data_IF_682862803356
#
_entry.id   IF_682862803356
#
_cell.length_a   1.000
_cell.length_b   1.000
_cell.length_c   1.000
_cell.angle_alpha   90.00
_cell.angle_beta   90.00
_cell.angle_gamma   90.00
#
_symmetry.space_group_name_H-M   'P 1'
#
loop_
_entity.id
_entity.type
_entity.pdbx_description
1 polymer ?
#
# COMPACT_ATOMS: atom_id res chain seq x y z
N UNK A 1 -20.08 28.50 -28.69
CA UNK A 1 -20.48 28.34 -27.25
C UNK A 1 -19.94 29.68 -26.37
N UNK A 2 -19.98 29.94 -25.43
CA UNK A 2 -19.54 31.12 -24.73
C UNK A 2 -18.13 30.62 -24.21
N UNK A 3 -17.28 31.69 -24.28
CA UNK A 3 -15.65 31.19 -23.32
C UNK A 3 -15.61 30.54 -22.32
N UNK A 4 -16.53 31.11 -21.13
CA UNK A 4 -16.67 30.10 -19.95
C UNK A 4 -17.06 28.95 -20.28
N UNK A 5 -18.08 28.50 -20.79
CA UNK A 5 -18.60 27.70 -21.02
C UNK A 5 -17.52 26.33 -21.73
N UNK A 6 -16.29 26.89 -22.64
CA UNK A 6 -15.52 26.09 -22.94
C UNK A 6 -14.32 25.61 -22.02
N UNK A 7 -13.67 26.87 -21.16
CA UNK A 7 -13.22 26.99 -20.57
C UNK A 7 -13.30 25.87 -19.31
N UNK A 8 -14.72 25.65 -18.78
CA UNK A 8 -15.15 24.69 -17.89
C UNK A 8 -15.08 23.08 -18.59
N UNK A 9 -15.44 23.22 -19.65
CA UNK A 9 -15.63 22.01 -20.30
C UNK A 9 -14.19 21.01 -20.84
N UNK A 10 -13.39 21.76 -20.78
CA UNK A 10 -12.04 21.52 -20.60
C UNK A 10 -11.49 21.36 -20.25
N UNK A 11 -11.28 22.25 -18.66
CA UNK A 11 -11.02 21.80 -17.33
C UNK A 11 -11.36 20.46 -16.79
N UNK A 12 -12.47 20.19 -16.94
CA UNK A 12 -12.81 18.74 -17.13
C UNK A 12 -13.13 17.73 -17.52
N UNK A 13 -12.65 18.16 -18.97
CA UNK A 13 -12.37 16.90 -19.89
C UNK A 13 -10.82 16.24 -18.92
N UNK A 14 -9.92 17.29 -18.92
CA UNK A 14 -8.66 17.31 -18.71
C UNK A 14 -8.35 16.47 -17.55
N UNK A 15 -9.20 17.06 -16.82
CA UNK A 15 -9.39 16.24 -15.14
C UNK A 15 -9.32 15.20 -15.07
N UNK A 16 -10.73 14.59 -16.29
CA UNK A 16 -11.21 13.54 -16.48
C UNK A 16 -10.00 12.27 -17.41
N UNK A 17 -9.97 12.70 -17.92
CA UNK A 17 -8.81 12.31 -18.87
C UNK A 17 -7.41 11.88 -18.18
N UNK A 18 -6.97 12.58 -16.87
CA UNK A 18 -5.49 12.11 -16.34
C UNK A 18 -6.21 11.70 -15.53
N UNK A 19 -7.71 11.79 -14.50
CA UNK A 19 -7.64 10.44 -14.04
C UNK A 19 -7.75 9.18 -14.08
N UNK A 20 -8.50 8.86 -15.58
CA UNK A 20 -8.08 8.10 -16.36
C UNK A 20 -7.25 7.27 -16.90
N UNK A 21 -6.40 7.88 -16.92
CA UNK A 21 -4.54 7.79 -17.60
C UNK A 21 -3.78 7.43 -16.22
N UNK A 22 -4.04 7.97 -15.44
CA UNK A 22 -3.17 7.75 -13.80
C UNK A 22 -4.10 6.77 -12.76
N UNK A 23 -5.36 6.55 -13.32
CA UNK A 23 -5.79 5.65 -12.05
C UNK A 23 -5.73 5.40 -10.78
N UNK A 24 -5.27 6.81 -9.99
CA UNK A 24 -5.20 7.06 -8.79
C UNK A 24 -6.74 7.67 -8.20
N UNK A 25 -7.42 7.91 -8.66
CA UNK A 25 -9.04 8.00 -8.41
C UNK A 25 -10.43 7.72 -9.01
N UNK A 26 -11.20 7.08 -8.26
CA UNK A 26 -12.05 6.51 -8.93
C UNK A 26 -13.13 7.49 -9.81
N UNK A 27 -13.94 6.81 -10.93
CA UNK A 27 -13.84 7.63 -11.85
C UNK A 27 -15.23 8.81 -11.73
N UNK A 28 -16.01 7.89 -10.38
CA UNK A 28 -17.00 8.77 -9.76
C UNK A 28 -16.76 9.94 -8.83
N UNK A 29 -15.66 10.05 -8.49
CA UNK A 29 -14.82 10.86 -7.31
C UNK A 29 -14.14 12.12 -8.30
N UNK A 30 -13.38 11.45 -9.43
CA UNK A 30 -12.98 12.27 -10.38
C UNK A 30 -14.21 12.88 -11.40
N UNK A 31 -15.39 12.59 -11.59
CA UNK A 31 -15.97 13.14 -12.37
C UNK A 31 -16.83 14.28 -10.73
N UNK A 32 -16.96 13.95 -9.76
CA UNK A 32 -17.64 15.15 -9.09
C UNK A 32 -17.07 16.20 -8.43
N UNK A 33 -15.59 15.92 -8.14
CA UNK A 33 -14.21 17.09 -8.28
C UNK A 33 -14.02 17.60 -9.60
N UNK A 34 -13.81 17.14 -10.35
CA UNK A 34 -13.81 17.75 -11.62
C UNK A 34 -15.00 18.63 -12.26
N UNK A 35 -16.41 18.65 -11.89
CA UNK A 35 -17.15 19.74 -12.24
C UNK A 35 -17.17 20.51 -11.20
N UNK A 36 -16.90 20.68 -10.19
CA UNK A 36 -16.85 21.51 -8.92
C UNK A 36 -15.35 22.79 -9.29
N UNK A 37 -14.08 21.76 -10.01
CA UNK A 37 -12.70 22.24 -10.48
C UNK A 37 -13.10 23.31 -11.85
N UNK A 38 -14.14 23.05 -12.91
CA UNK A 38 -13.76 23.36 -13.62
C UNK A 38 -14.96 24.24 -13.20
N UNK A 39 -16.02 24.59 -12.66
CA UNK A 39 -17.02 25.95 -12.27
C UNK A 39 -15.44 26.65 -11.86
N UNK A 40 -14.66 26.52 -10.93
CA UNK A 40 -13.40 27.70 -10.43
C UNK A 40 -12.53 28.11 -11.75
N UNK A 41 -12.30 27.44 -12.81
CA UNK A 41 -11.48 27.51 -13.70
C UNK A 41 -12.20 28.34 -14.74
N UNK A 42 -13.77 28.09 -15.02
CA UNK A 42 -14.68 29.04 -15.69
C UNK A 42 -14.99 30.71 -15.22
N UNK A 43 -14.59 30.89 -13.50
CA UNK A 43 -14.88 31.93 -13.46
C UNK A 43 -13.27 32.65 -13.43
N UNK A 44 -12.33 31.79 -13.13
CA UNK A 44 -11.08 32.53 -13.38
C UNK A 44 -10.51 32.81 -15.05
N UNK A 45 -11.34 32.29 -16.06
CA UNK A 45 -11.15 32.73 -17.29
C UNK A 45 -10.57 33.64 -17.61
N UNK A 46 -11.42 35.06 -17.20
CA UNK A 46 -10.72 36.34 -18.00
C UNK A 46 -9.55 36.92 -16.88
N UNK A 47 -9.19 36.15 -15.93
CA UNK A 47 -7.74 36.41 -15.61
C UNK A 47 -6.91 35.58 -16.16
N UNK A 48 -7.16 34.39 -16.88
CA UNK A 48 -6.18 33.61 -17.99
C UNK A 48 -5.98 34.55 -18.87
N UNK A 49 -6.97 34.91 -19.85
CA UNK A 49 -6.89 35.50 -20.95
C UNK A 49 -5.86 37.07 -20.94
N UNK A 50 -6.34 37.34 -19.68
CA UNK A 50 -5.77 38.70 -19.34
C UNK A 50 -4.23 38.34 -19.19
N UNK A 51 -3.67 37.93 -18.38
CA UNK A 51 -2.43 37.46 -17.79
C UNK A 51 -1.32 36.74 -19.03
N UNK A 52 -2.17 36.04 -20.05
CA UNK A 52 -1.20 35.88 -21.14
C UNK A 52 -0.80 34.55 -21.44
N UNK A 53 -0.84 33.90 -22.24
CA UNK A 53 -0.02 32.52 -22.24
C UNK A 53 1.22 32.54 -21.23
N UNK A 54 2.52 33.74 -21.07
CA UNK A 54 2.78 33.71 -20.19
C UNK A 54 3.20 32.91 -18.54
N UNK A 55 1.72 33.42 -18.13
CA UNK A 55 1.69 33.26 -16.77
C UNK A 55 0.03 32.84 -16.92
N UNK A 56 -0.64 32.93 -17.70
CA UNK A 56 -2.34 32.00 -16.95
C UNK A 56 -1.71 30.31 -17.02
N UNK A 57 -0.86 29.39 -17.14
CA UNK A 57 -0.32 28.32 -16.87
C UNK A 57 -0.21 28.42 -15.61
N UNK A 58 0.56 29.31 -14.63
CA UNK A 58 1.15 29.22 -13.62
C UNK A 58 -0.14 30.00 -12.44
N UNK A 59 -0.78 30.28 -13.01
CA UNK A 59 -2.14 30.67 -12.46
C UNK A 59 -3.27 30.15 -12.25
N UNK A 60 -2.86 29.21 -13.59
CA UNK A 60 -3.92 27.78 -13.26
C UNK A 60 -3.29 26.62 -12.84
N UNK A 61 -2.09 26.41 -12.67
CA UNK A 61 -1.57 25.62 -11.19
C UNK A 61 -1.93 25.65 -9.77
N UNK A 62 -1.55 26.97 -10.02
CA UNK A 62 -1.51 27.47 -8.35
C UNK A 62 -3.09 27.47 -7.92
N UNK A 63 -4.11 27.51 -8.80
CA UNK A 63 -5.75 27.54 -8.82
C UNK A 63 -6.00 26.22 -8.50
N UNK A 64 -5.57 24.93 -9.31
CA UNK A 64 -5.91 23.77 -9.49
C UNK A 64 -5.13 23.73 -8.00
N UNK A 65 -3.84 23.95 -7.33
CA UNK A 65 -3.23 22.97 -6.25
C UNK A 65 -3.91 24.18 -5.21
N UNK A 66 -4.51 24.99 -4.99
CA UNK A 66 -5.62 25.22 -3.63
C UNK A 66 -6.76 24.97 -4.10
N UNK A 67 -7.47 24.42 -4.72
CA UNK A 67 -8.55 23.88 -4.93
C UNK A 67 -8.24 21.95 -3.77
N UNK A 68 -7.06 21.41 -4.52
CA UNK A 68 -7.18 20.35 -3.56
C UNK A 68 -6.50 20.90 -2.30
N UNK A 69 -6.06 21.60 -1.69
CA UNK A 69 -5.74 21.76 -0.12
C UNK A 69 -7.08 22.14 0.23
N UNK A 70 -8.14 23.14 -0.77
CA UNK A 70 -9.26 23.14 -0.29
C UNK A 70 -10.01 21.94 0.13
N UNK A 71 -10.20 20.84 -0.80
CA UNK A 71 -10.40 19.79 -0.64
C UNK A 71 -10.11 19.09 0.19
N UNK A 72 -9.05 18.73 0.46
CA UNK A 72 -8.23 18.07 1.48
C UNK A 72 -8.79 18.38 3.15
N UNK A 73 -8.42 19.70 3.31
CA UNK A 73 -9.32 20.41 4.34
C UNK A 73 -10.89 19.96 4.63
N UNK A 74 -11.46 19.94 3.86
CA UNK A 74 -13.18 19.41 3.78
C UNK A 74 -13.01 18.05 4.19
N UNK A 75 -12.16 17.20 3.50
CA UNK A 75 -12.12 15.92 3.97
C UNK A 75 -11.80 15.60 5.36
N UNK A 76 -10.84 16.17 6.28
CA UNK A 76 -10.06 16.63 7.20
C UNK A 76 -11.07 16.76 8.60
N UNK A 77 -11.80 18.19 7.92
CA UNK A 77 -12.65 18.63 9.16
C UNK A 77 -14.54 17.34 8.75
N UNK A 78 -14.62 17.06 7.92
CA UNK A 78 -15.56 16.56 7.44
C UNK A 78 -15.83 15.03 7.51
N UNK A 79 -14.50 14.07 7.29
CA UNK A 79 -14.36 13.13 6.54
C UNK A 79 -14.25 11.83 7.53
N UNK A 80 -14.56 10.87 7.38
CA UNK A 80 -14.60 9.62 8.46
C UNK A 80 -12.98 9.53 7.99
N UNK A 81 -12.20 8.88 9.42
CA UNK A 81 -11.00 8.22 9.37
C UNK A 81 -10.18 7.75 8.40
N UNK A 82 -10.99 6.68 7.83
CA UNK A 82 -10.50 5.89 6.38
C UNK A 82 -10.36 6.57 5.07
N UNK A 83 -11.25 7.56 5.01
CA UNK A 83 -11.10 8.76 3.91
C UNK A 83 -9.99 9.93 4.37
N UNK A 84 -9.77 10.06 5.42
CA UNK A 84 -8.67 10.92 5.88
C UNK A 84 -7.00 10.57 5.39
N UNK A 85 -7.05 9.11 5.79
CA UNK A 85 -6.05 8.38 5.20
C UNK A 85 -5.92 8.07 4.10
N UNK A 86 -7.43 8.00 2.78
CA UNK A 86 -7.05 7.70 1.91
C UNK A 86 -6.52 9.14 1.44
N UNK A 87 -7.01 10.29 1.65
CA UNK A 87 -6.41 11.49 1.22
C UNK A 87 -5.15 11.92 1.82
N UNK A 88 -4.70 11.48 2.51
CA UNK A 88 -3.54 11.66 3.08
C UNK A 88 -1.94 11.21 2.18
N UNK A 89 -2.62 9.82 1.86
CA UNK A 89 -2.38 8.80 0.66
C UNK A 89 -2.27 9.53 -0.63
N UNK A 90 -3.08 9.90 -1.08
CA UNK A 90 -3.31 10.86 -2.30
C UNK A 90 -3.25 12.53 -2.85
N UNK A 91 -2.78 13.10 -1.72
CA UNK A 91 -2.84 14.55 -1.97
C UNK A 91 -1.86 14.64 -2.53
N UNK A 92 -0.51 14.09 -2.70
CA UNK A 92 0.52 14.62 -3.72
C UNK A 92 -0.04 14.22 -5.36
N UNK A 93 -0.52 13.07 -5.46
CA UNK A 93 -1.16 12.60 -6.72
C UNK A 93 -2.23 13.79 -7.19
N UNK A 94 -3.12 14.05 -6.59
CA UNK A 94 -4.53 15.07 -6.24
C UNK A 94 -3.94 16.56 -6.86
N UNK A 95 -2.95 17.12 -6.10
CA UNK A 95 -2.33 17.99 -6.40
C UNK A 95 -1.66 17.98 -7.79
N UNK A 96 -1.06 17.43 -8.56
CA UNK A 96 -0.04 17.66 -9.40
C UNK A 96 -1.17 17.21 -10.38
N UNK A 97 -2.19 16.27 -10.30
CA UNK A 97 -3.09 16.16 -11.49
C UNK A 97 -4.55 17.49 -11.82
N UNK A 98 -4.55 17.72 -10.89
CA UNK A 98 -5.41 19.15 -10.43
C UNK A 98 -4.54 20.60 -11.15
N UNK A 99 -3.99 20.79 -10.51
CA UNK A 99 -2.49 21.66 -11.21
C UNK A 99 -1.94 21.31 -12.67
N UNK A 100 -2.08 20.74 -13.06
CA UNK A 100 -1.37 20.13 -14.23
C UNK A 100 -3.04 20.27 -15.87
N UNK A 101 -4.06 19.72 -14.79
CA UNK A 101 -5.84 19.94 -15.60
C UNK A 101 -5.94 21.29 -15.63
N UNK A 102 -5.77 22.19 -14.50
CA UNK A 102 -5.90 23.49 -14.63
C UNK A 102 -5.01 24.33 -15.32
N UNK A 103 -3.62 23.84 -14.99
CA UNK A 103 -2.54 25.00 -15.73
C UNK A 103 -2.70 24.76 -17.46
N UNK A 104 -3.52 23.67 -18.20
CA UNK A 104 -3.69 23.31 -18.92
C UNK A 104 -4.63 24.44 -19.74
N UNK A 105 -6.16 24.07 -18.96
CA UNK A 105 -6.91 25.33 -19.31
C UNK A 105 -7.13 26.46 -19.42
N UNK A 106 -5.84 26.79 -18.23
CA UNK A 106 -5.62 28.04 -18.50
C UNK A 106 -5.28 28.43 -19.93
N UNK A 107 -4.10 27.80 -20.15
CA UNK A 107 -3.00 28.26 -21.33
C UNK A 107 -4.36 28.37 -22.19
N UNK A 108 -5.16 27.59 -22.34
CA UNK A 108 -5.64 27.03 -23.45
C UNK A 108 -6.72 28.13 -24.18
N UNK A 109 -7.51 28.91 -22.85
CA UNK A 109 -8.01 30.28 -22.78
C UNK A 109 -7.09 31.43 -22.83
N UNK A 110 -5.92 31.66 -22.56
CA UNK A 110 -4.93 32.53 -23.10
C UNK A 110 -4.70 32.57 -24.72
N UNK A 111 -4.38 31.10 -24.86
CA UNK A 111 -3.87 30.88 -26.65
C UNK A 111 -5.15 31.14 -26.84
N UNK A 112 -6.25 30.87 -27.20
CA UNK A 112 -7.76 31.62 -27.71
C UNK A 112 -7.78 32.58 -28.05
N UNK A 113 -7.17 33.69 -27.47
CA UNK A 113 -7.36 35.19 -27.53
C UNK A 113 -6.74 35.64 -28.71
N UNK A 114 -5.32 34.34 -29.32
CA UNK A 114 -4.40 34.97 -30.09
C UNK A 114 -3.83 33.56 -31.50
N UNK A 115 -4.87 32.78 -31.15
CA UNK A 115 -4.90 31.54 -31.82
C UNK A 115 -5.98 30.70 -32.37
N UNK A 116 -6.09 30.51 -33.56
CA UNK A 116 -7.16 29.29 -33.66
C UNK A 116 -7.07 28.43 -32.79
N UNK A 117 -8.72 28.07 -32.40
CA UNK A 117 -8.85 26.49 -31.46
C UNK A 117 -8.01 25.62 -31.19
N UNK A 118 -8.15 24.72 -33.02
CA UNK A 118 -7.76 23.48 -32.56
C UNK A 118 -6.13 23.69 -32.14
N UNK A 119 -4.96 25.08 -32.27
CA UNK A 119 -3.92 25.12 -32.14
C UNK A 119 -3.64 25.39 -30.43
N UNK A 120 -4.89 26.20 -29.97
CA UNK A 120 -5.18 26.58 -28.60
C UNK A 120 -5.72 25.12 -27.75
N UNK A 121 -6.18 24.46 -28.35
CA UNK A 121 -6.57 23.16 -27.77
C UNK A 121 -5.38 22.52 -27.35
N UNK A 122 -4.67 22.03 -28.63
CA UNK A 122 -3.34 21.31 -28.25
C UNK A 122 -2.43 21.87 -27.55
N UNK A 123 -1.80 22.92 -27.47
CA UNK A 123 -1.11 23.99 -26.81
C UNK A 123 -1.79 23.46 -25.37
N UNK A 124 -2.97 23.46 -25.13
CA UNK A 124 -3.59 23.09 -23.73
C UNK A 124 -3.35 22.02 -23.20
N UNK A 125 -3.90 21.12 -24.15
CA UNK A 125 -3.85 19.37 -24.48
C UNK A 125 -2.17 19.01 -23.64
N UNK A 126 -0.91 19.44 -24.69
CA UNK A 126 0.33 19.10 -24.66
C UNK A 126 0.67 19.31 -22.96
N UNK A 127 0.46 20.80 -22.83
CA UNK A 127 0.98 21.16 -21.30
C UNK A 127 0.50 20.30 -20.31
N UNK A 128 -0.95 19.44 -20.04
CA UNK A 128 -1.75 19.43 -19.48
C UNK A 128 -1.33 17.69 -19.27
N UNK A 129 -1.05 17.33 -20.75
CA UNK A 129 -0.32 15.82 -20.50
C UNK A 129 1.06 15.56 -20.37
N UNK A 130 2.16 16.85 -20.39
CA UNK A 130 3.40 16.49 -20.18
C UNK A 130 3.27 16.79 -18.26
N UNK A 131 2.57 17.56 -17.23
CA UNK A 131 2.09 17.88 -16.42
C UNK A 131 1.80 16.88 -15.64
N UNK A 132 1.48 15.96 -16.42
CA UNK A 132 0.70 14.54 -16.01
C UNK A 132 1.30 13.14 -16.17
N UNK A 133 1.15 13.08 -17.64
CA UNK A 133 1.83 11.36 -18.13
C UNK A 133 2.88 11.55 -17.62
N UNK A 134 4.23 12.65 -18.04
CA UNK A 134 5.59 12.22 -17.81
C UNK A 134 5.95 11.97 -16.54
N UNK A 135 5.11 12.63 -15.46
CA UNK A 135 5.70 12.87 -13.93
C UNK A 135 5.23 11.03 -13.39
N UNK A 136 4.02 10.74 -13.81
CA UNK A 136 3.59 9.59 -13.45
C UNK A 136 3.55 8.23 -14.36
N UNK A 137 3.79 8.34 -15.78
CA UNK A 137 4.53 7.45 -15.99
C UNK A 137 5.97 6.95 -15.84
N UNK A 138 6.63 8.00 -15.35
CA UNK A 138 8.30 7.66 -14.68
C UNK A 138 8.08 7.13 -13.14
N UNK A 139 7.17 7.68 -12.71
CA UNK A 139 6.93 7.07 -11.39
C UNK A 139 6.19 5.60 -11.51
N UNK A 140 5.24 5.66 -12.30
CA UNK A 140 5.00 4.06 -12.36
C UNK A 140 5.46 3.30 -13.16
N UNK A 141 6.75 3.82 -13.64
CA UNK A 141 7.92 2.58 -13.46
C UNK A 141 8.71 2.15 -12.91
N UNK A 142 9.23 3.41 -12.08
CA UNK A 142 9.99 3.43 -11.30
C UNK A 142 9.41 2.67 -10.08
N UNK A 143 8.28 2.70 -10.09
CA UNK A 143 7.09 1.86 -8.90
C UNK A 143 6.91 0.35 -9.31
N UNK A 144 7.10 -0.18 -10.90
CA UNK A 144 7.32 -1.63 -10.91
C UNK A 144 8.40 -1.67 -11.09
N UNK A 145 9.70 -1.25 -11.32
CA UNK A 145 10.53 -1.31 -11.55
C UNK A 145 11.57 -1.47 -10.48
N UNK A 146 11.67 -0.58 -9.45
CA UNK A 146 12.33 -0.41 -8.36
C UNK A 146 11.63 -0.19 -6.67
N UNK A 147 10.40 0.12 -6.96
CA UNK A 147 9.35 -0.63 -5.66
C UNK A 147 8.30 -1.51 -5.52
N UNK A 148 9.05 -2.49 -6.50
CA UNK A 148 7.87 -3.78 -6.75
C UNK A 148 7.63 -4.32 -4.94
N UNK A 149 6.55 -5.27 -5.22
CA UNK A 149 6.06 -6.07 -4.19
C UNK A 149 7.46 -6.65 -3.37
N UNK A 150 6.79 -6.57 -1.71
CA UNK A 150 7.80 -7.40 -1.24
C UNK A 150 7.30 -8.67 -0.30
N UNK A 151 7.92 -9.62 -0.94
CA UNK A 151 7.70 -11.20 -0.53
C UNK A 151 8.22 -11.79 1.38
N UNK A 152 7.62 -11.44 2.53
CA UNK A 152 7.91 -11.79 3.39
C UNK A 152 7.65 -13.38 3.48
N UNK A 153 9.03 -14.02 4.16
CA UNK A 153 9.02 -14.97 4.28
C UNK A 153 9.40 -14.94 5.63
N UNK A 154 8.83 -15.28 6.75
CA UNK A 154 8.91 -15.49 8.86
C UNK A 154 9.16 -17.00 8.31
N UNK A 155 10.48 -17.33 9.53
CA UNK A 155 11.00 -18.40 9.99
C UNK A 155 10.76 -18.20 11.30
N UNK A 156 10.72 -19.12 12.37
CA UNK A 156 10.20 -18.86 14.05
C UNK A 156 10.85 -20.58 14.08
N UNK A 157 11.40 -20.35 15.46
CA UNK A 157 12.14 -21.32 16.33
C UNK A 157 11.15 -21.78 17.45
N UNK A 158 10.61 -23.19 17.56
CA UNK A 158 10.08 -24.12 18.67
C UNK A 158 10.90 -24.85 19.47
N UNK A 159 10.52 -25.08 20.44
CA UNK A 159 11.25 -25.92 21.16
C UNK A 159 10.66 -27.49 21.06
N UNK A 160 11.18 -28.37 20.02
CA UNK A 160 10.51 -29.66 19.32
C UNK A 160 11.37 -30.29 19.69
N UNK A 161 11.47 -32.18 19.75
CA UNK A 161 12.41 -32.85 19.64
C UNK A 161 12.93 -33.04 18.26
N UNK A 162 14.21 -33.88 18.38
CA UNK A 162 15.33 -33.58 17.30
C UNK A 162 14.34 -34.42 15.94
N UNK A 163 13.74 -35.89 16.48
CA UNK A 163 12.84 -36.22 15.50
C UNK A 163 11.68 -36.01 15.12
N UNK A 164 11.12 -34.95 15.66
CA UNK A 164 9.47 -34.34 15.34
C UNK A 164 9.77 -32.77 14.72
N UNK A 165 8.68 -32.36 13.89
CA UNK A 165 8.49 -31.01 13.70
C UNK A 165 7.34 -30.46 14.21
N UNK A 166 7.11 -29.02 13.88
CA UNK A 166 6.90 -28.14 14.26
C UNK A 166 5.24 -28.35 14.32
N UNK A 167 4.29 -28.39 15.47
CA UNK A 167 2.97 -28.18 15.20
C UNK A 167 2.16 -27.17 14.92
N UNK A 168 1.44 -27.07 13.79
CA UNK A 168 0.96 -26.26 13.35
C UNK A 168 -0.76 -25.88 14.11
N UNK A 169 -1.25 -24.92 13.86
CA UNK A 169 -2.89 -24.92 14.46
C UNK A 169 -3.59 -25.34 12.68
N UNK A 170 -5.04 -26.13 13.41
CA UNK A 170 -5.62 -26.79 12.32
C UNK A 170 -6.31 -25.86 11.42
N UNK A 171 -5.69 -25.44 10.10
CA UNK A 171 -6.10 -24.70 8.98
C UNK A 171 -5.14 -23.55 8.78
N UNK A 172 -3.91 -23.79 9.21
CA UNK A 172 -2.62 -23.04 9.27
C UNK A 172 -2.47 -23.24 7.95
N UNK A 173 -1.91 -22.89 6.72
CA UNK A 173 -0.89 -23.01 5.59
C UNK A 173 0.28 -22.98 5.68
N UNK A 174 0.96 -24.04 5.49
CA UNK A 174 2.55 -24.09 5.59
C UNK A 174 3.35 -23.28 4.57
N UNK A 175 4.24 -22.52 4.89
CA UNK A 175 4.83 -21.53 4.15
C UNK A 175 5.66 -22.48 3.83
N UNK A 176 6.45 -22.47 2.15
CA UNK A 176 7.22 -23.51 1.29
C UNK A 176 8.08 -22.66 0.53
N UNK A 177 9.18 -22.97 0.92
CA UNK A 177 10.61 -22.47 0.50
C UNK A 177 10.48 -22.62 -0.73
N UNK A 178 11.01 -22.29 -1.67
CA UNK A 178 11.20 -22.24 -3.12
C UNK A 178 12.92 -22.99 -3.57
N UNK A 179 12.81 -23.62 -4.23
CA UNK A 179 14.44 -23.87 -4.34
C UNK A 179 16.06 -22.95 -4.72
N UNK A 180 15.52 -21.65 -4.99
CA UNK A 180 16.27 -20.52 -4.83
C UNK A 180 16.82 -19.96 -3.25
N UNK A 181 15.19 -19.71 -2.96
CA UNK A 181 15.22 -19.57 -1.45
C UNK A 181 16.08 -20.91 -0.19
N UNK A 182 16.06 -21.87 -0.84
CA UNK A 182 16.46 -23.25 0.16
C UNK A 182 17.93 -23.19 -0.09
N UNK A 183 18.49 -22.49 -1.53
CA UNK A 183 20.24 -22.38 -1.72
C UNK A 183 20.46 -21.25 -1.38
N UNK A 184 19.47 -19.78 -1.59
CA UNK A 184 20.65 -19.22 -0.68
C UNK A 184 20.43 -19.10 1.12
N UNK A 185 19.50 -19.65 1.65
CA UNK A 185 19.73 -20.28 2.79
C UNK A 185 21.26 -20.78 3.17
N UNK A 186 21.37 -21.83 2.22
CA UNK A 186 22.30 -22.71 2.41
C UNK A 186 23.86 -22.39 2.55
N UNK A 187 23.88 -20.82 1.74
CA UNK A 187 24.63 -20.10 1.51
C UNK A 187 25.34 -18.92 2.82
N UNK A 188 24.21 -19.07 3.42
CA UNK A 188 24.19 -18.39 4.63
C UNK A 188 24.16 -18.69 6.24
N UNK A 189 23.45 -19.99 6.29
CA UNK A 189 23.56 -20.66 7.53
C UNK A 189 22.91 -22.16 7.34
N UNK A 190 23.09 -22.82 8.24
CA UNK A 190 22.98 -24.51 8.32
C UNK A 190 21.31 -24.89 8.06
N UNK A 191 21.28 -25.66 6.64
CA UNK A 191 20.35 -25.67 6.53
C UNK A 191 20.32 -27.55 6.25
N UNK A 192 18.84 -28.04 6.77
CA UNK A 192 18.71 -29.93 7.00
C UNK A 192 17.50 -29.96 6.45
N UNK A 193 17.25 -30.78 5.96
CA UNK A 193 15.88 -31.60 5.58
C UNK A 193 15.04 -32.43 7.46
N UNK A 194 14.47 -31.99 7.67
CA UNK A 194 13.76 -32.18 8.79
C UNK A 194 12.56 -33.03 8.41
N UNK A 195 12.31 -33.81 9.91
CA UNK A 195 10.62 -34.42 9.89
C UNK A 195 9.27 -33.13 9.50
N UNK A 196 9.97 -31.84 9.98
CA UNK A 196 8.96 -30.32 9.34
C UNK A 196 9.29 -30.01 7.88
N UNK A 197 9.75 -30.57 6.82
CA UNK A 197 10.88 -29.88 6.13
C UNK A 197 12.07 -29.21 6.07
N UNK A 198 12.55 -28.64 5.04
CA UNK A 198 13.33 -27.75 5.63
C UNK A 198 13.84 -26.71 6.65
N UNK A 199 14.97 -26.94 7.13
CA UNK A 199 15.18 -26.24 8.68
C UNK A 199 16.00 -25.47 8.73
N UNK A 200 16.71 -24.21 9.21
CA UNK A 200 17.29 -23.78 9.21
C UNK A 200 17.71 -24.15 10.67
N UNK A 201 19.04 -24.09 11.21
CA UNK A 201 19.70 -24.49 12.46
C UNK A 201 20.64 -23.20 12.63
N UNK A 202 20.74 -22.88 13.93
CA UNK A 202 21.71 -21.66 14.84
C UNK A 202 22.96 -22.45 14.75
N UNK A 203 23.92 -21.54 15.16
CA UNK A 203 25.04 -21.85 16.04
C UNK A 203 25.16 -22.65 17.38
N UNK A 204 23.70 -22.37 17.82
CA UNK A 204 23.77 -22.85 19.33
C UNK A 204 22.61 -23.93 19.21
N UNK A 205 22.26 -24.76 17.79
CA UNK A 205 21.68 -26.06 17.40
C UNK A 205 20.03 -25.77 17.63
N UNK A 206 19.56 -24.27 17.77
CA UNK A 206 17.95 -24.09 17.44
C UNK A 206 17.75 -24.06 16.16
N UNK A 207 16.56 -24.74 15.73
CA UNK A 207 15.62 -25.10 14.30
C UNK A 207 14.85 -23.97 14.66
N UNK A 208 14.97 -23.94 12.86
CA UNK A 208 14.05 -22.66 12.21
C UNK A 208 13.17 -22.76 11.19
N UNK A 209 11.74 -23.07 11.36
CA UNK A 209 10.70 -23.57 10.32
C UNK A 209 10.23 -22.35 9.58
N UNK A 210 9.76 -22.12 8.26
CA UNK A 210 8.80 -21.45 7.41
C UNK A 210 7.61 -21.43 8.37
N UNK A 211 6.96 -20.46 8.83
CA UNK A 211 5.68 -19.76 9.38
C UNK A 211 4.77 -19.59 8.57
N UNK A 212 5.17 -18.63 8.10
CA UNK A 212 4.03 -17.76 7.17
C UNK A 212 4.93 -17.21 5.82
N UNK A 213 4.38 -17.34 4.54
CA UNK A 213 4.62 -16.42 3.29
C UNK A 213 3.42 -15.44 3.10
N UNK A 214 4.07 -13.82 2.99
CA UNK A 214 2.99 -13.15 2.87
C UNK A 214 3.50 -11.86 1.88
N UNK A 215 2.45 -12.00 0.63
CA UNK A 215 3.30 -10.75 0.02
C UNK A 215 2.58 -9.38 0.24
N UNK A 216 3.31 -8.42 0.41
CA UNK A 216 3.14 -7.07 1.11
C UNK A 216 3.47 -6.43 -0.55
N UNK A 217 1.75 -6.01 -1.18
CA UNK A 217 1.90 -5.07 -2.40
C UNK A 217 1.28 -3.58 -1.87
N UNK A 218 1.75 -2.58 -2.23
CA UNK A 218 1.34 -1.64 -2.20
C UNK A 218 0.40 -1.01 -2.69
N UNK A 219 -0.66 0.09 -2.04
CA UNK A 219 -2.16 0.89 -2.97
C UNK A 219 -1.71 1.40 -4.03
N UNK A 220 -2.30 1.04 -5.07
CA UNK A 220 -1.82 1.57 -6.41
C UNK A 220 -0.70 1.36 -7.20
N UNK A 221 0.05 -0.20 -6.81
CA UNK A 221 0.98 -1.13 -7.55
C UNK A 221 0.35 -2.23 -7.45
N UNK A 222 -0.04 -2.64 -8.72
CA UNK A 222 -0.31 -4.18 -8.79
C UNK A 222 0.78 -4.98 -9.15
N UNK A 223 1.59 -4.86 -9.74
CA UNK A 223 2.57 -5.56 -10.35
C UNK A 223 4.03 -4.97 -10.48
N UNK A 224 5.17 -6.18 -10.44
CA UNK A 224 6.61 -6.31 -10.81
C UNK A 224 7.10 -6.81 -9.96
N UNK A 225 8.81 -7.25 -10.76
CA UNK A 225 9.34 -7.83 -9.32
C UNK A 225 9.15 -8.15 -8.35
N UNK A 226 9.03 -9.02 -7.64
CA UNK A 226 9.08 -9.81 -6.53
C UNK A 226 10.23 -9.59 -5.94
N UNK A 227 11.03 -9.03 -4.56
CA UNK A 227 11.87 -9.14 -3.69
C UNK A 227 11.56 -10.05 -2.57
N UNK A 228 12.04 -10.78 -2.31
CA UNK A 228 11.87 -12.00 -1.16
C UNK A 228 12.85 -11.88 0.20
N UNK A 229 12.01 -11.11 1.13
CA UNK A 229 12.50 -11.70 2.50
C UNK A 229 12.89 -12.46 3.50
N UNK A 230 13.71 -12.98 3.74
CA UNK A 230 13.96 -14.62 4.54
C UNK A 230 14.09 -13.82 6.12
N UNK A 231 13.58 -14.04 7.05
CA UNK A 231 13.08 -13.07 7.74
C UNK A 231 13.59 -14.56 9.39
N UNK A 232 14.34 -14.11 10.13
CA UNK A 232 14.09 -15.28 11.06
C UNK A 232 14.12 -14.32 12.70
N UNK A 233 13.21 -14.39 12.94
CA UNK A 233 12.54 -14.17 14.61
C UNK A 233 14.09 -14.42 15.28
N UNK A 234 13.97 -13.46 16.53
CA UNK A 234 14.71 -14.24 17.61
C UNK A 234 14.45 -14.98 18.66
N UNK A 235 14.80 -16.28 19.08
CA UNK A 235 13.77 -17.05 20.27
C UNK A 235 13.93 -16.47 21.43
N UNK A 236 12.61 -16.94 22.40
CA UNK A 236 12.78 -16.45 23.92
C UNK A 236 12.08 -15.26 24.14
N UNK A 237 11.27 -14.68 23.14
CA UNK A 237 10.83 -13.18 23.19
C UNK A 237 10.10 -12.93 24.57
N UNK A 238 9.91 -12.17 25.25
CA UNK A 238 8.96 -12.22 26.89
C UNK A 238 7.95 -10.93 26.29
N UNK A 239 8.34 -10.09 25.32
CA UNK A 239 7.94 -8.31 25.37
C UNK A 239 7.64 -7.99 23.75
N UNK A 240 6.71 -7.15 23.98
CA UNK A 240 6.70 -6.74 22.83
C UNK A 240 7.62 -5.55 22.36
N UNK A 241 8.22 -6.16 20.75
CA UNK A 241 9.42 -5.86 19.63
C UNK A 241 9.03 -4.82 18.70
N UNK A 242 9.62 -3.79 18.08
CA UNK A 242 9.91 -3.43 16.86
C UNK A 242 11.27 -2.94 16.24
N UNK A 243 11.05 -3.66 14.77
CA UNK A 243 12.59 -3.61 14.23
C UNK A 243 12.26 -3.14 13.03
N UNK A 244 13.72 -2.16 12.88
CA UNK A 244 13.66 -1.57 11.27
C UNK A 244 14.09 -2.31 10.34
N UNK A 245 13.81 -3.10 9.17
CA UNK A 245 13.92 -4.34 8.07
C UNK A 245 14.34 -3.89 6.93
N UNK A 246 15.44 -4.05 6.88
CA UNK A 246 16.32 -3.21 5.32
C UNK A 246 15.65 -4.85 4.03
N UNK A 247 15.40 -4.47 3.20
CA UNK A 247 14.94 -5.46 1.79
C UNK A 247 16.04 -5.39 0.56
N UNK A 248 16.27 -6.10 -0.14
CA UNK A 248 17.20 -6.27 -1.30
C UNK A 248 17.05 -5.30 -2.46
N UNK A 249 18.39 -4.36 -2.08
CA UNK A 249 18.04 -3.64 -3.48
C UNK A 249 17.58 -4.13 -4.47
N UNK A 250 18.50 -5.06 -5.32
CA UNK A 250 17.76 -6.22 -6.82
C UNK A 250 16.68 -6.32 -6.22
N UNK A 251 15.62 -5.81 -7.16
CA UNK A 251 13.83 -6.00 -7.34
C UNK A 251 13.65 -7.65 -7.24
N UNK A 252 14.31 -8.39 -7.85
CA UNK A 252 14.22 -9.96 -7.70
C UNK A 252 15.30 -10.43 -6.76
N UNK A 253 15.60 -10.13 -6.11
CA UNK A 253 16.80 -10.73 -5.05
C UNK A 253 16.21 -11.29 -3.99
N UNK A 254 16.95 -12.24 -3.00
CA UNK A 254 16.86 -12.70 -1.96
C UNK A 254 17.35 -11.71 -0.64
N UNK A 255 16.94 -11.44 0.54
CA UNK A 255 17.41 -11.26 1.48
C UNK A 255 17.14 -12.18 2.64
N UNK A 256 18.23 -12.37 3.91
CA UNK A 256 18.31 -12.95 4.69
C UNK A 256 18.14 -12.06 6.00
N UNK A 257 17.55 -11.90 6.65
CA UNK A 257 16.95 -10.74 8.24
C UNK A 257 17.29 -11.70 9.37
N UNK A 258 17.94 -11.46 9.81
CA UNK A 258 18.32 -12.47 11.35
C UNK A 258 18.06 -11.22 12.50
N UNK A 259 16.72 -11.08 13.04
CA UNK A 259 16.67 -10.10 14.31
C UNK A 259 17.19 -10.68 15.24
N UNK A 260 17.88 -9.89 16.23
CA UNK A 260 18.49 -10.08 17.45
C UNK A 260 17.25 -9.54 18.42
N UNK A 261 17.71 -9.96 20.03
CA UNK A 261 16.65 -9.29 20.92
C UNK A 261 17.60 -8.01 20.83
N UNK A 262 18.11 -7.28 20.74
CA UNK A 262 18.88 -6.45 21.20
C UNK A 262 18.35 -4.54 20.01
N UNK A 263 17.32 -5.27 19.14
CA UNK A 263 16.72 -4.65 18.02
C UNK A 263 17.78 -4.53 17.11
N UNK A 264 18.87 -5.37 16.96
CA UNK A 264 19.76 -5.05 15.50
C UNK A 264 19.29 -6.53 14.63
N UNK A 265 19.39 -5.59 13.52
CA UNK A 265 18.98 -6.41 12.19
C UNK A 265 20.28 -6.72 11.52
N UNK A 266 20.58 -8.01 11.25
CA UNK A 266 21.70 -8.18 10.54
C UNK A 266 20.95 -8.82 8.87
N UNK A 267 21.40 -8.21 8.27
CA UNK A 267 21.05 -8.42 6.63
C UNK A 267 21.92 -9.25 6.10
N UNK A 268 21.93 -10.15 5.14
CA UNK A 268 22.79 -11.05 4.46
C UNK A 268 21.82 -10.66 2.56
N UNK A 269 22.86 -11.07 1.64
CA UNK A 269 21.63 -11.01 0.31
C UNK A 269 22.51 -9.98 -0.54
N UNK A 270 23.10 -9.18 0.13
CA UNK A 270 23.75 -8.03 -0.88
C UNK A 270 23.81 -6.52 -0.34
N UNK A 271 23.66 -5.57 -1.53
CA UNK A 271 23.68 -4.29 -0.80
C UNK A 271 21.72 -4.20 -0.65
N UNK A 272 21.52 -3.32 0.50
CA UNK A 272 20.19 -3.25 1.11
C UNK A 272 19.73 -1.73 0.28
N UNK A 273 18.42 -2.08 0.00
CA UNK A 273 17.53 -0.93 -0.41
C UNK A 273 16.93 0.09 0.06
N UNK A 274 17.78 1.10 -0.28
CA UNK A 274 17.61 3.06 0.29
C UNK A 274 15.86 3.17 -0.64
N UNK A 275 15.24 2.54 -1.18
CA UNK A 275 13.89 3.13 -1.43
C UNK A 275 13.26 2.16 -0.81
N UNK A 276 13.11 1.53 -0.27
CA UNK A 276 12.04 0.42 0.74
C UNK A 276 13.01 0.18 1.89
N UNK A 277 11.51 0.06 2.70
CA UNK A 277 12.35 -0.49 4.62
C UNK A 277 10.91 -1.06 4.75
N UNK A 278 10.87 -2.15 5.77
CA UNK A 278 10.10 -2.93 6.64
C UNK A 278 10.22 -2.08 8.07
N UNK A 279 9.67 -1.78 8.40
CA UNK A 279 8.99 -1.70 10.02
C UNK A 279 7.90 -3.34 10.71
N UNK A 280 8.76 -3.66 11.61
CA UNK A 280 7.98 -4.69 12.03
C UNK A 280 7.65 -4.66 13.37
N UNK A 281 6.85 -5.22 13.83
CA UNK A 281 5.88 -4.29 15.58
C UNK A 281 5.74 -6.14 15.26
N UNK A 282 5.77 -6.53 16.65
CA UNK A 282 5.69 -7.87 17.27
C UNK A 282 4.82 -7.74 18.63
N UNK A 283 3.72 -8.58 18.59
CA UNK A 283 2.94 -8.55 20.20
C UNK A 283 3.09 -9.84 21.16
N UNK A 284 3.98 -9.68 21.76
CA UNK A 284 4.21 -11.46 22.42
C UNK A 284 3.35 -11.26 23.64
N UNK A 285 3.04 -12.53 24.29
CA UNK A 285 1.92 -12.94 25.33
C UNK A 285 2.66 -13.57 26.08
N UNK A 286 3.43 -13.40 26.70
CA UNK A 286 4.16 -14.23 28.10
C UNK A 286 3.01 -15.49 28.67
N UNK A 287 3.06 -16.43 28.82
CA UNK A 287 2.33 -17.21 29.88
C UNK A 287 3.10 -18.40 30.30
N UNK A 288 3.16 -18.73 31.63
CA UNK A 288 4.22 -19.23 32.40
C UNK A 288 4.81 -20.78 31.62
N UNK A 289 5.72 -20.19 31.33
CA UNK A 289 6.75 -21.28 30.37
C UNK A 289 7.27 -21.21 28.96
N UNK A 290 5.81 -20.13 28.11
CA UNK A 290 6.52 -20.54 26.80
C UNK A 290 6.12 -19.19 26.01
N UNK A 291 7.06 -18.66 25.50
CA UNK A 291 6.40 -17.40 24.47
C UNK A 291 5.30 -17.54 23.25
N UNK A 292 4.32 -16.60 23.51
CA UNK A 292 3.50 -17.61 22.38
C UNK A 292 2.97 -15.80 21.42
N UNK A 293 4.22 -15.99 20.54
CA UNK A 293 3.34 -14.72 19.39
C UNK A 293 1.66 -14.63 19.38
N UNK A 294 1.56 -13.43 19.42
CA UNK A 294 0.15 -12.91 19.20
C UNK A 294 -0.13 -12.82 17.84
N UNK A 295 0.80 -11.38 17.81
CA UNK A 295 0.46 -10.83 16.19
C UNK A 295 1.68 -9.97 15.78
N UNK A 296 2.06 -10.28 14.37
CA UNK A 296 2.64 -9.70 13.70
C UNK A 296 2.30 -8.87 12.99
N UNK A 297 2.80 -7.44 13.21
CA UNK A 297 2.22 -6.26 12.31
C UNK A 297 3.42 -5.74 11.16
N UNK A 298 3.46 -5.74 10.32
CA UNK A 298 4.34 -5.08 9.09
C UNK A 298 4.08 -3.98 8.31
N UNK A 299 4.82 -2.80 8.83
CA UNK A 299 4.66 -1.59 7.74
C UNK A 299 5.60 -1.42 6.78
N UNK A 300 5.35 -1.30 5.41
CA UNK A 300 5.92 -0.77 4.57
C UNK A 300 6.51 0.13 4.55
N UNK A 301 7.77 0.46 4.51
CA UNK A 301 8.12 2.39 4.65
C UNK A 301 9.20 2.21 2.53
N UNK A 302 8.51 3.54 2.10
CA UNK A 302 9.33 4.12 0.64
C UNK A 302 9.81 5.11 0.98
N UNK A 303 11.00 5.41 0.90
CA UNK A 303 11.32 6.42 0.54
C UNK A 303 11.73 7.35 -0.76
N UNK A 304 11.41 8.17 -1.53
CA UNK A 304 11.34 8.73 -2.50
C UNK A 304 12.84 9.35 -2.68
N UNK A 305 13.14 9.37 -4.10
CA UNK A 305 14.48 10.09 -3.97
C UNK A 305 14.03 12.07 -3.85
N UNK A 306 13.25 12.18 -3.97
CA UNK A 306 12.80 13.17 -3.46
C UNK A 306 12.31 13.51 -2.57
N UNK A 307 12.40 12.95 -0.98
CA UNK A 307 11.72 12.78 0.07
C UNK A 307 10.43 12.11 0.26
N UNK A 308 10.55 11.77 1.32
CA UNK A 308 9.12 10.99 2.42
C UNK A 308 7.65 11.47 1.76
N UNK A 309 7.59 11.39 0.08
CA UNK A 309 6.20 11.73 -0.47
C UNK A 309 5.46 10.39 -0.37
N UNK A 310 5.43 9.61 0.27
CA UNK A 310 4.68 8.34 0.72
C UNK A 310 4.00 8.30 1.90
N UNK A 311 2.81 8.31 2.35
CA UNK A 311 2.74 7.94 4.06
C UNK A 311 3.04 6.42 4.01
N UNK A 312 3.39 6.20 5.59
CA UNK A 312 3.65 4.66 5.96
C UNK A 312 2.04 4.23 5.64
N UNK A 313 2.44 2.92 5.76
CA UNK A 313 1.21 1.79 5.14
C UNK A 313 1.52 0.71 6.26
N UNK A 314 0.28 0.74 7.13
CA UNK A 314 0.20 -0.32 8.28
C UNK A 314 -0.27 -1.30 7.15
N UNK A 315 0.18 -2.33 7.45
CA UNK A 315 -0.62 -3.77 6.75
C UNK A 315 -1.27 -4.26 8.33
N UNK A 316 -2.49 -4.51 8.66
CA UNK A 316 -3.28 -4.77 9.85
C UNK A 316 -2.60 -6.83 9.87
N UNK A 317 -2.04 -6.57 11.04
CA UNK A 317 -1.43 -7.57 11.86
C UNK A 317 -1.81 -9.48 11.30
N UNK A 318 -0.77 -9.85 11.33
CA UNK A 318 -0.89 -11.11 11.09
C UNK A 318 -1.07 -11.90 12.61
N UNK A 319 -2.20 -12.48 12.30
CA UNK A 319 -2.29 -13.56 13.72
C UNK A 319 -1.89 -14.77 13.85
N UNK A 320 -1.44 -15.43 15.03
CA UNK A 320 -0.57 -16.61 14.97
C UNK A 320 -0.87 -17.29 14.50
N UNK A 321 -0.20 -18.42 14.28
CA UNK A 321 -0.17 -19.76 13.34
C UNK A 321 -0.21 -20.69 13.85
N UNK A 322 0.71 -20.88 15.77
CA UNK A 322 0.87 -22.01 16.64
C UNK A 322 -0.53 -21.99 17.42
N UNK A 323 -0.75 -23.36 18.12
CA UNK A 323 -1.60 -23.51 19.00
C UNK A 323 -0.38 -23.27 20.52
N UNK A 324 -1.21 -22.62 21.47
CA UNK A 324 -0.79 -22.09 22.69
C UNK A 324 -0.29 -23.23 23.52
N UNK A 325 -1.42 -24.02 23.61
CA UNK A 325 -1.24 -25.61 24.69
C UNK A 325 -2.02 -26.90 23.35
N UNK A 326 -1.19 -27.96 23.77
CA UNK A 326 -1.65 -29.25 23.46
C UNK A 326 -2.91 -29.06 24.86
N UNK A 327 -3.86 -28.88 24.40
CA UNK A 327 -5.52 -29.16 25.06
C UNK A 327 -5.97 -30.33 24.33
N UNK A 328 -6.13 -31.59 24.62
CA UNK A 328 -7.57 -32.33 23.57
C UNK A 328 -8.29 -31.48 23.48
N UNK A 329 -9.04 -31.60 22.32
CA UNK A 329 -10.27 -30.47 22.28
C UNK A 329 -11.19 -31.00 23.27
N UNK A 330 -11.43 -30.27 24.41
CA UNK A 330 -12.59 -30.68 25.31
C UNK A 330 -14.02 -30.99 24.88
N UNK A 331 -14.92 -32.06 24.89
CA UNK A 331 -16.01 -32.84 24.72
C UNK A 331 -16.76 -31.35 24.82
N UNK A 332 -17.64 -31.45 23.25
CA UNK A 332 -18.50 -30.14 22.83
C UNK A 332 -19.25 -30.05 23.66
N UNK A 333 -19.17 -28.78 24.64
CA UNK A 333 -20.50 -28.41 25.23
C UNK A 333 -21.50 -28.45 24.61
N UNK A 334 -22.13 -29.41 25.05
CA UNK A 334 -23.90 -29.32 24.50
C UNK A 334 -24.31 -28.48 23.84
N UNK A 335 -24.62 -27.80 22.60
CA UNK A 335 -25.40 -26.65 22.06
C UNK A 335 -26.54 -26.31 22.98
N UNK A 336 -26.77 -25.76 23.77
CA UNK A 336 -28.16 -24.66 24.17
C UNK A 336 -29.20 -24.44 22.87
N UNK A 337 -29.83 -25.48 23.38
CA UNK A 337 -31.21 -25.09 22.31
C UNK A 337 -31.76 -24.17 21.69
N UNK A 338 -31.41 -22.98 22.14
CA UNK A 338 -32.21 -21.22 22.20
C UNK A 338 -31.15 -20.71 21.32
N UNK A 339 -30.03 -21.09 20.13
CA UNK A 339 -29.58 -20.16 19.46
C UNK A 339 -29.94 -20.60 17.89
N UNK A 340 -30.81 -21.37 17.48
CA UNK A 340 -31.85 -20.97 16.18
C UNK A 340 -31.87 -20.05 15.85
N UNK A 341 -31.78 -19.74 14.74
CA UNK A 341 -32.28 -18.39 14.18
C UNK A 341 -33.66 -18.80 13.63
N UNK A 342 -34.57 -17.63 14.13
CA UNK A 342 -35.75 -17.06 13.87
C UNK A 342 -36.29 -17.27 12.52
N UNK A 343 -36.54 -17.53 12.03
CA UNK A 343 -36.84 -17.59 10.40
C UNK A 343 -38.39 -16.33 10.65
N UNK A 344 -38.35 -15.47 9.46
CA UNK A 344 -38.95 -14.12 9.45
C UNK A 344 -40.96 -15.11 9.70
N UNK A 345 -41.80 -14.74 10.45
CA UNK A 345 -42.91 -15.01 10.47
C UNK A 345 -43.78 -13.88 9.83
N UNK A 346 -44.34 -14.12 8.06
CA UNK A 346 -44.97 -13.51 7.79
C UNK A 346 -46.95 -13.26 8.19
N UNK A 347 -47.36 -12.50 9.10
CA UNK A 347 -48.43 -12.21 10.05
C UNK A 347 -49.94 -12.60 8.96
N UNK A 348 -50.38 -13.38 9.16
CA UNK A 348 -51.81 -13.28 8.40
C UNK A 348 -52.69 -12.11 8.68
N UNK A 349 -52.37 -11.37 7.50
CA UNK A 349 -53.09 -9.81 7.29
C UNK A 349 -54.78 -10.38 6.49
N UNK A 350 -56.43 -10.22 7.92
CA UNK A 350 -56.99 -10.65 7.36
C UNK A 350 -57.94 -9.95 6.06
N UNK A 351 -58.18 -10.51 5.20
CA UNK A 351 -58.53 -10.31 3.94
C UNK A 351 -59.85 -8.90 4.10
N UNK A 352 -59.73 -8.04 3.66
CA UNK A 352 -60.59 -6.96 3.41
C UNK A 352 -61.96 -7.19 3.06
N UNK A 353 -63.04 -7.09 3.84
CA UNK A 353 -64.36 -6.66 3.48
C UNK A 353 -64.75 -5.76 2.76
#
# INVERSE_FOLDING_TARGET
MKTYARTYWFTWAFLVVAAALTGVASLKDAFFGGLFAALLSALLTKAYERSGPRYAALIGAAAGTLWVVAMFFRIRWFGEPEKIQLAEWTLGTDISVHAAGFAGAALLAALLTRHAFPKALGGGLLLAAAMTVVPYGVIAWVDHRVAGPVELVLLVSAEVAPDEGPVRRVGAVQAVLTAAEILFLKEHALVVEGPGGPEVVDGEGRRYWPLLRRRLVYPGNPGGPVRTVLLILPPGLLTDESWKVPVHQDPHGLALVTLDAQQSARFAGGPASQAVSLALSLAVKASAGASAYQSLRVTTFRQSPVGNMYAPIPTLGLSAAFPTTLVDPAPSAKLDEKSRPSRPSFGDAPPAR
#
